data_IF_667588212308
#
_entry.id   IF_667588212308
#
_cell.length_a   1.000
_cell.length_b   1.000
_cell.length_c   1.000
_cell.angle_alpha   90.00
_cell.angle_beta   90.00
_cell.angle_gamma   90.00
#
_symmetry.space_group_name_H-M   'P 1'
#
loop_
_entity.id
_entity.type
_entity.pdbx_description
1 polymer ?
#
# COMPACT_ATOMS: atom_id res chain seq x y z
N UNK A 1 -29.00 57.71 15.34
CA UNK A 1 -27.20 58.16 15.94
C UNK A 1 -26.50 56.66 16.40
N UNK A 2 -25.54 56.41 15.33
CA UNK A 2 -24.93 55.20 15.31
C UNK A 2 -24.61 54.18 16.03
N UNK A 3 -24.77 53.36 15.01
CA UNK A 3 -24.41 51.70 15.20
C UNK A 3 -22.74 51.09 16.02
N UNK A 4 -22.78 50.43 16.70
CA UNK A 4 -21.92 49.70 17.56
C UNK A 4 -21.66 48.38 17.03
N UNK A 5 -20.49 48.22 16.15
CA UNK A 5 -20.07 47.47 15.64
C UNK A 5 -18.77 47.05 16.66
N UNK A 6 -18.73 45.88 17.21
CA UNK A 6 -17.33 45.14 18.18
C UNK A 6 -17.06 44.32 17.78
N UNK A 7 -16.17 44.07 16.86
CA UNK A 7 -15.70 43.05 16.13
C UNK A 7 -14.77 42.12 17.04
N UNK A 8 -14.64 40.90 16.24
CA UNK A 8 -13.62 39.91 16.14
C UNK A 8 -12.67 39.62 17.47
N UNK A 9 -12.45 38.30 18.26
CA UNK A 9 -11.51 37.75 18.75
C UNK A 9 -11.73 36.26 18.35
N UNK A 10 -11.80 35.48 17.52
CA UNK A 10 -11.62 34.48 16.80
C UNK A 10 -9.83 33.88 17.12
N UNK A 11 -9.87 33.43 18.44
CA UNK A 11 -8.97 33.08 18.97
C UNK A 11 -8.65 31.93 18.46
N UNK A 12 -8.02 31.36 17.00
CA UNK A 12 -7.89 30.57 16.56
C UNK A 12 -6.21 29.82 16.90
N UNK A 13 -6.50 29.14 17.93
CA UNK A 13 -4.77 28.52 18.36
C UNK A 13 -4.37 27.55 17.22
N UNK A 14 -3.76 28.38 16.37
CA UNK A 14 -3.16 27.78 15.12
C UNK A 14 -1.72 27.24 15.93
N UNK A 15 -1.95 25.88 17.42
CA UNK A 15 -0.63 25.25 17.38
C UNK A 15 -0.05 24.40 16.49
N UNK A 16 1.08 24.94 15.56
CA UNK A 16 2.12 24.19 14.64
C UNK A 16 2.59 22.88 15.58
N UNK A 17 1.72 22.00 14.79
CA UNK A 17 1.78 20.38 14.60
C UNK A 17 2.73 20.52 13.31
N UNK A 18 3.91 20.77 13.52
CA UNK A 18 4.77 20.01 12.45
C UNK A 18 5.26 18.70 12.84
N UNK A 19 4.18 17.74 12.37
CA UNK A 19 4.65 16.43 12.64
C UNK A 19 5.52 15.81 11.33
N UNK A 20 6.71 16.01 11.29
CA UNK A 20 7.96 15.72 10.66
C UNK A 20 7.66 14.07 10.45
N UNK A 21 6.59 13.49 9.60
CA UNK A 21 6.97 11.82 9.09
C UNK A 21 7.79 11.13 8.92
N UNK A 22 9.06 10.75 9.90
CA UNK A 22 10.55 10.12 9.04
C UNK A 22 9.72 8.85 8.67
N UNK A 23 8.88 8.12 9.30
CA UNK A 23 8.68 6.86 8.80
C UNK A 23 8.15 6.31 7.76
N UNK A 24 7.91 6.92 6.68
CA UNK A 24 7.52 6.53 5.40
C UNK A 24 8.47 6.18 4.64
N UNK A 25 9.98 7.18 4.62
CA UNK A 25 10.81 7.08 3.71
C UNK A 25 11.62 5.78 4.21
N UNK A 26 11.67 5.46 5.66
CA UNK A 26 12.21 3.80 5.90
C UNK A 26 11.44 2.79 5.39
N UNK A 27 10.12 2.81 5.00
CA UNK A 27 9.43 1.82 4.67
C UNK A 27 9.89 1.56 3.01
N UNK A 28 9.45 2.15 2.55
CA UNK A 28 9.55 2.06 1.21
C UNK A 28 11.25 2.09 0.34
N UNK A 29 12.45 2.01 1.43
CA UNK A 29 13.50 1.52 1.32
C UNK A 29 14.30 0.31 1.55
N UNK A 30 13.39 -0.39 2.76
CA UNK A 30 13.36 -1.80 2.88
C UNK A 30 12.34 -2.45 1.83
N UNK A 31 11.28 -2.32 1.40
CA UNK A 31 10.74 -2.24 -0.03
C UNK A 31 11.35 -2.98 -1.28
N UNK A 32 12.01 -1.70 -1.56
CA UNK A 32 12.81 -1.26 -2.88
C UNK A 32 14.17 -2.60 -2.75
N UNK A 33 14.36 -2.39 -1.18
CA UNK A 33 15.97 -3.38 -0.88
C UNK A 33 15.47 -5.10 -1.09
N UNK A 34 14.60 -5.09 -0.65
CA UNK A 34 13.85 -6.63 -0.44
C UNK A 34 13.58 -6.97 -2.13
N UNK A 35 12.82 -6.37 -2.92
CA UNK A 35 12.66 -6.48 -4.34
C UNK A 35 13.55 -6.29 -5.04
N UNK A 36 15.03 -5.35 -4.95
CA UNK A 36 16.08 -5.50 -5.63
C UNK A 36 16.57 -6.78 -5.48
N UNK A 37 16.82 -7.14 -4.06
CA UNK A 37 17.40 -8.38 -3.69
C UNK A 37 16.75 -9.23 -4.57
N UNK A 38 15.94 -9.81 -4.32
CA UNK A 38 14.78 -10.58 -5.23
C UNK A 38 14.96 -10.95 -6.51
N UNK A 39 15.22 -9.84 -7.28
CA UNK A 39 15.43 -9.36 -8.58
C UNK A 39 16.64 -10.15 -9.20
N UNK A 40 17.86 -9.72 -8.42
CA UNK A 40 19.46 -9.99 -8.53
C UNK A 40 19.19 -11.43 -8.33
N UNK A 41 18.83 -12.04 -7.47
CA UNK A 41 18.78 -13.50 -7.31
C UNK A 41 18.07 -14.64 -8.18
N UNK A 42 16.81 -13.69 -8.68
CA UNK A 42 16.61 -14.30 -9.75
C UNK A 42 17.12 -14.22 -10.95
N UNK A 43 17.91 -13.25 -11.07
CA UNK A 43 18.80 -12.88 -12.61
C UNK A 43 19.95 -13.79 -12.53
N UNK A 44 20.63 -14.13 -11.73
CA UNK A 44 21.55 -14.68 -11.20
C UNK A 44 21.35 -16.32 -11.43
N UNK A 45 20.50 -16.89 -11.01
CA UNK A 45 19.94 -18.31 -10.67
C UNK A 45 19.52 -18.63 -12.28
N UNK A 46 18.49 -17.83 -12.90
CA UNK A 46 18.32 -18.01 -14.36
C UNK A 46 19.66 -17.71 -15.32
N UNK A 47 20.13 -16.72 -15.24
CA UNK A 47 21.57 -16.91 -16.15
C UNK A 47 22.27 -18.19 -15.56
N UNK A 48 22.37 -18.72 -14.87
CA UNK A 48 23.62 -19.90 -14.13
C UNK A 48 22.64 -21.05 -14.75
N UNK A 49 21.17 -21.34 -14.86
CA UNK A 49 20.69 -22.09 -15.04
C UNK A 49 20.27 -22.25 -16.46
N UNK A 50 20.06 -21.05 -17.57
CA UNK A 50 20.09 -21.28 -19.28
C UNK A 50 21.79 -21.34 -19.45
N UNK A 51 22.60 -20.95 -18.81
CA UNK A 51 24.23 -21.51 -19.43
C UNK A 51 24.42 -22.80 -18.71
N UNK A 52 23.61 -23.31 -18.11
CA UNK A 52 23.98 -25.13 -17.62
C UNK A 52 23.29 -25.80 -18.71
N UNK A 53 22.11 -25.09 -18.89
CA UNK A 53 21.36 -26.07 -20.17
C UNK A 53 21.87 -26.30 -21.20
N UNK A 54 21.90 -25.12 -21.92
CA UNK A 54 22.78 -24.94 -23.08
C UNK A 54 24.19 -25.92 -23.00
N UNK A 55 25.28 -25.50 -22.16
CA UNK A 55 26.28 -26.47 -21.69
C UNK A 55 25.99 -27.82 -22.03
N UNK A 56 24.63 -28.43 -21.48
CA UNK A 56 24.32 -29.73 -21.02
C UNK A 56 23.29 -30.45 -22.59
N UNK A 57 22.71 -29.76 -22.87
CA UNK A 57 21.69 -30.36 -24.12
C UNK A 57 22.04 -29.84 -25.17
N UNK A 58 22.63 -28.99 -25.99
CA UNK A 58 22.50 -27.85 -26.55
C UNK A 58 23.77 -27.69 -27.71
N UNK A 59 25.20 -27.42 -27.16
CA UNK A 59 26.02 -26.97 -27.67
C UNK A 59 27.11 -26.84 -26.78
N UNK A 60 27.98 -27.49 -26.27
CA UNK A 60 29.15 -28.12 -24.81
C UNK A 60 30.47 -26.81 -25.49
N UNK A 61 30.42 -27.15 -26.53
CA UNK A 61 31.81 -26.69 -27.50
C UNK A 61 31.75 -24.97 -27.63
N UNK A 62 30.36 -24.74 -27.48
CA UNK A 62 30.30 -23.18 -27.83
C UNK A 62 30.13 -22.45 -27.08
N UNK A 63 31.10 -21.34 -26.68
CA UNK A 63 31.26 -20.92 -25.40
C UNK A 63 30.45 -19.71 -25.39
N UNK A 64 30.54 -18.98 -26.72
CA UNK A 64 28.88 -17.83 -27.36
C UNK A 64 27.84 -18.68 -26.84
N UNK A 65 27.43 -19.43 -27.43
CA UNK A 65 25.67 -19.94 -27.40
C UNK A 65 25.20 -20.18 -26.24
N UNK A 66 26.16 -20.78 -24.91
CA UNK A 66 25.93 -20.64 -23.76
C UNK A 66 25.70 -19.13 -23.28
N UNK A 67 26.41 -18.28 -23.38
CA UNK A 67 26.34 -17.25 -22.76
C UNK A 67 25.23 -16.30 -23.20
N UNK A 68 24.99 -16.26 -24.59
CA UNK A 68 23.93 -15.69 -24.96
C UNK A 68 22.49 -16.22 -24.68
N UNK A 69 22.69 -17.71 -24.21
CA UNK A 69 21.37 -18.23 -23.71
C UNK A 69 21.13 -17.59 -22.04
N UNK A 70 22.16 -17.97 -21.52
CA UNK A 70 22.10 -17.39 -19.89
C UNK A 70 21.58 -16.08 -19.99
N UNK A 71 22.17 -15.28 -21.39
CA UNK A 71 22.08 -13.71 -20.92
C UNK A 71 19.99 -13.68 -21.45
N UNK A 72 19.31 -14.28 -22.60
CA UNK A 72 18.35 -14.21 -23.16
C UNK A 72 17.36 -14.80 -21.46
N UNK A 73 17.80 -16.12 -20.95
CA UNK A 73 17.01 -16.59 -20.30
C UNK A 73 17.15 -15.72 -18.97
N UNK A 74 17.96 -15.04 -18.39
CA UNK A 74 17.70 -14.60 -17.54
C UNK A 74 16.84 -12.95 -17.73
N UNK A 75 17.32 -12.26 -18.70
CA UNK A 75 15.90 -11.60 -19.06
C UNK A 75 14.96 -11.68 -19.31
N UNK A 76 14.56 -12.68 -19.81
CA UNK A 76 12.83 -13.35 -19.55
C UNK A 76 12.71 -13.47 -18.21
N UNK A 77 13.41 -14.02 -17.30
CA UNK A 77 12.90 -13.77 -15.91
C UNK A 77 12.96 -12.37 -15.17
N UNK A 78 13.68 -11.52 -15.79
CA UNK A 78 13.37 -10.65 -15.25
C UNK A 78 11.80 -9.05 -16.36
N UNK A 79 11.51 -9.73 -17.23
CA UNK A 79 10.28 -9.89 -17.58
C UNK A 79 8.68 -9.93 -17.13
N UNK A 80 9.42 -11.92 -16.70
CA UNK A 80 8.51 -12.49 -15.86
C UNK A 80 8.09 -11.63 -14.50
N UNK A 81 9.44 -11.06 -13.67
CA UNK A 81 8.84 -10.45 -12.36
C UNK A 81 8.49 -9.32 -12.55
N UNK A 82 8.93 -8.19 -13.36
CA UNK A 82 8.28 -7.49 -13.67
C UNK A 82 6.93 -7.02 -13.98
N UNK A 83 6.12 -8.03 -14.69
CA UNK A 83 4.79 -8.31 -15.28
C UNK A 83 3.98 -9.23 -13.95
N UNK A 84 4.64 -9.55 -13.23
CA UNK A 84 4.13 -10.06 -12.31
C UNK A 84 4.08 -9.00 -11.00
N UNK A 85 4.94 -8.25 -10.94
CA UNK A 85 5.13 -6.86 -9.85
C UNK A 85 3.80 -6.38 -10.44
N UNK A 86 3.54 -5.54 -11.59
CA UNK A 86 2.79 -4.83 -12.06
C UNK A 86 1.30 -5.38 -12.00
N UNK A 87 1.15 -6.51 -12.10
CA UNK A 87 -0.34 -7.34 -11.89
C UNK A 87 -0.50 -7.06 -10.39
N UNK A 88 0.46 -7.50 -9.59
CA UNK A 88 -0.22 -7.50 -8.13
C UNK A 88 0.29 -5.85 -7.80
N UNK A 89 0.56 -5.12 -8.21
CA UNK A 89 0.38 -3.65 -7.50
C UNK A 89 -1.20 -3.43 -8.11
N UNK A 90 -1.33 -3.83 -9.68
CA UNK A 90 -2.50 -3.41 -9.59
C UNK A 90 -3.93 -4.14 -8.98
N UNK A 91 -3.71 -5.26 -8.19
CA UNK A 91 -4.52 -6.04 -7.41
C UNK A 91 -4.64 -5.27 -5.90
N UNK A 92 -3.20 -5.01 -5.70
CA UNK A 92 -3.44 -4.19 -4.05
C UNK A 92 -4.47 -2.59 -4.16
N UNK A 93 -4.08 -2.28 -5.50
CA UNK A 93 -4.55 -0.69 -5.48
C UNK A 93 -6.52 -1.23 -5.29
N UNK A 94 -6.68 -2.23 -5.93
CA UNK A 94 -8.24 -2.69 -6.06
C UNK A 94 -9.12 -3.18 -4.92
N UNK A 95 -7.60 -4.11 -3.91
CA UNK A 95 -8.18 -4.27 -2.23
C UNK A 95 -8.31 -3.20 -1.37
N UNK A 96 -7.31 -1.98 -1.65
CA UNK A 96 -7.46 -0.53 -1.22
C UNK A 96 -8.30 -0.01 -1.35
N UNK A 97 -8.97 0.38 -2.65
CA UNK A 97 -10.39 1.18 -3.14
C UNK A 97 -11.41 0.83 -2.71
N UNK A 98 -11.42 -0.79 -2.31
CA UNK A 98 -12.68 -1.91 -2.00
C UNK A 98 -12.77 -1.29 -0.17
N UNK A 99 -11.90 -1.42 0.39
CA UNK A 99 -11.34 -1.56 1.73
C UNK A 99 -11.66 -0.15 2.46
N UNK A 100 -11.21 1.59 1.80
CA UNK A 100 -11.44 2.58 1.85
C UNK A 100 -13.12 3.03 1.39
N UNK A 101 -13.86 2.67 0.49
CA UNK A 101 -15.01 2.56 0.14
C UNK A 101 -16.08 1.64 1.56
N UNK A 102 -15.85 0.56 2.09
CA UNK A 102 -16.16 -0.13 3.13
C UNK A 102 -16.27 0.76 4.37
N UNK A 103 -15.08 1.40 4.32
CA UNK A 103 -15.04 1.84 5.61
C UNK A 103 -15.58 3.24 5.63
N UNK A 104 -15.58 4.17 4.59
CA UNK A 104 -16.52 5.69 4.63
C UNK A 104 -17.96 4.90 4.76
N UNK A 105 -18.32 4.03 3.97
CA UNK A 105 -19.58 3.51 4.38
C UNK A 105 -20.35 2.97 5.66
N UNK A 106 -19.39 2.71 6.61
CA UNK A 106 -19.64 1.93 7.80
C UNK A 106 -19.60 3.35 8.95
N UNK A 107 -18.84 4.00 8.41
CA UNK A 107 -18.52 5.29 9.12
C UNK A 107 -19.81 6.31 9.08
N UNK A 108 -20.65 6.10 8.12
CA UNK A 108 -21.51 7.28 7.76
C UNK A 108 -23.40 6.43 8.32
N UNK A 109 -22.96 5.15 8.16
CA UNK A 109 -24.10 4.26 8.90
C UNK A 109 -24.05 4.67 10.30
N UNK A 110 -22.72 4.60 10.74
CA UNK A 110 -22.83 4.86 12.51
C UNK A 110 -22.83 6.38 12.98
N UNK A 111 -22.42 7.21 12.21
CA UNK A 111 -22.97 9.05 12.29
C UNK A 111 -24.48 9.32 12.03
N UNK A 112 -25.04 8.71 11.21
CA UNK A 112 -26.46 8.52 11.20
C UNK A 112 -27.58 7.81 12.11
N UNK A 113 -27.22 7.62 13.10
CA UNK A 113 -27.98 6.82 14.40
C UNK A 113 -28.48 7.86 14.65
N UNK A 114 -29.40 8.28 15.34
CA UNK A 114 -30.33 9.41 16.18
C UNK A 114 -29.77 8.34 17.53
N UNK A 115 -29.70 10.38 18.07
CA UNK A 115 -29.18 9.34 19.74
C UNK A 115 -30.33 8.81 19.94
N UNK A 116 -30.57 7.13 20.70
CA UNK A 116 -31.60 6.82 21.20
C UNK A 116 -31.95 7.43 22.75
N UNK A 117 -32.59 8.51 22.40
CA UNK A 117 -32.79 9.36 24.04
C UNK A 117 -33.61 8.39 24.84
N UNK A 118 -32.67 8.38 26.12
CA UNK A 118 -33.19 7.71 27.09
C UNK A 118 -34.28 7.84 27.92
N UNK A 119 -35.41 6.58 27.32
CA UNK A 119 -36.76 6.37 27.83
C UNK A 119 -36.99 6.61 29.80
N UNK A 120 -37.55 7.90 29.60
CA UNK A 120 -38.15 8.29 31.42
C UNK A 120 -38.65 6.65 31.85
N UNK A 121 -38.02 6.14 32.18
CA UNK A 121 -39.40 5.58 33.21
C UNK A 121 -40.24 6.60 34.23
N UNK A 122 -41.53 6.51 34.05
CA UNK A 122 -42.27 7.17 34.80
C UNK A 122 -42.61 6.27 35.90
N UNK A 123 -42.47 7.18 37.52
CA UNK A 123 -42.96 6.82 38.31
C UNK A 123 -44.32 6.10 39.22
N UNK A 124 -44.25 5.00 39.18
CA UNK A 124 -45.26 3.98 39.65
C UNK A 124 -45.92 4.63 41.11
N UNK A 125 -47.17 4.67 41.18
CA UNK A 125 -47.82 5.57 42.22
C UNK A 125 -48.09 5.09 43.38
N UNK A 126 -48.34 6.46 44.09
CA UNK A 126 -48.57 5.95 46.06
C UNK A 126 -49.86 5.83 45.84
N UNK A 127 -50.38 4.92 46.81
CA UNK A 127 -51.93 4.76 47.14
C UNK A 127 -51.47 3.74 48.79
N UNK A 128 -51.08 4.05 49.73
CA UNK A 128 -52.38 4.82 50.48
C UNK A 128 -51.71 4.76 52.12
#
# INVERSE_FOLDING_TARGET
>A
MAAGISASSTLVSLHSVHRVEPAEHQKGLRFATNFGTQVIVAFIGAFLLGYYFVETFVAPESFNAKVIAGAACSFATLLLETLLLVIHEHKLTMIHTRQTKQDKRSRRLVAVRPPVAPSKSEPEKKDD
#
